data_IF_968979103159
#
_entry.id   IF_968979103159
#
_cell.length_a   1.000
_cell.length_b   1.000
_cell.length_c   1.000
_cell.angle_alpha   90.00
_cell.angle_beta   90.00
_cell.angle_gamma   90.00
#
_symmetry.space_group_name_H-M   'P 1'
#
loop_
_entity.id
_entity.type
_entity.pdbx_description
1 polymer ?
#
# COMPACT_ATOMS: atom_id res chain seq x y z
N UNK A 1 10.35 -11.33 -8.91
CA UNK A 1 10.76 -10.14 -8.29
C UNK A 1 11.99 -10.19 -8.33
N UNK A 2 12.69 -9.68 -9.41
CA UNK A 2 14.04 -10.10 -9.85
C UNK A 2 14.65 -8.11 -9.32
N UNK A 3 15.98 -8.78 -8.71
CA UNK A 3 16.63 -7.69 -8.71
C UNK A 3 16.30 -6.41 -8.08
N UNK A 4 15.40 -5.97 -6.90
CA UNK A 4 15.69 -4.95 -6.03
C UNK A 4 16.32 -5.27 -4.94
N UNK A 5 17.83 -4.95 -4.34
CA UNK A 5 18.43 -5.47 -3.41
C UNK A 5 17.97 -4.19 -2.05
N UNK A 6 17.37 -2.89 -2.48
CA UNK A 6 16.92 -2.16 -1.44
C UNK A 6 15.61 -2.04 -1.25
N UNK A 7 14.80 -3.51 -1.83
CA UNK A 7 13.21 -3.41 -0.85
C UNK A 7 13.13 -4.91 -0.10
N UNK A 8 12.79 -3.76 1.05
CA UNK A 8 11.94 -4.65 2.25
C UNK A 8 10.63 -5.18 1.88
N UNK A 9 10.23 -6.18 2.10
CA UNK A 9 8.98 -6.85 2.02
C UNK A 9 8.60 -7.09 3.39
N UNK A 10 7.38 -6.89 3.65
CA UNK A 10 6.78 -7.63 4.93
C UNK A 10 5.49 -7.52 4.58
N UNK A 11 4.83 -9.29 4.97
CA UNK A 11 3.54 -9.23 4.31
C UNK A 11 2.66 -9.32 5.71
N UNK A 12 1.59 -9.60 5.69
CA UNK A 12 0.51 -9.93 6.91
C UNK A 12 -0.82 -10.29 5.84
N UNK A 13 -1.52 -11.67 6.47
CA UNK A 13 -2.40 -12.36 6.14
C UNK A 13 -3.63 -12.12 7.11
N UNK A 14 -3.44 -10.92 7.82
CA UNK A 14 -4.82 -10.67 8.66
C UNK A 14 -4.62 -9.18 8.40
N UNK A 15 -5.55 -8.15 8.33
CA UNK A 15 -5.93 -7.18 8.91
C UNK A 15 -5.25 -6.41 10.13
N UNK A 16 -5.37 -7.40 11.26
CA UNK A 16 -4.60 -6.97 12.43
C UNK A 16 -3.39 -6.36 12.38
N UNK A 17 -2.59 -7.63 11.73
CA UNK A 17 -1.24 -7.52 12.13
C UNK A 17 -0.81 -6.64 11.22
N UNK A 18 -1.49 -6.50 9.51
CA UNK A 18 -0.79 -5.45 9.12
C UNK A 18 -1.22 -4.25 9.29
N UNK A 19 -1.90 -3.70 10.09
CA UNK A 19 -2.05 -2.47 11.12
C UNK A 19 -0.62 -2.13 11.82
N UNK A 20 -0.82 -3.35 12.69
CA UNK A 20 0.45 -3.62 13.86
C UNK A 20 2.05 -3.51 12.72
N UNK A 21 2.29 -3.86 11.68
CA UNK A 21 3.04 -3.64 11.27
C UNK A 21 3.69 -2.50 10.21
N UNK A 22 2.45 -1.60 10.00
CA UNK A 22 2.04 -0.21 9.43
C UNK A 22 2.53 0.65 10.72
N UNK A 23 2.43 0.23 11.72
CA UNK A 23 2.29 1.44 12.95
C UNK A 23 3.96 1.13 13.32
N UNK A 24 4.50 -0.02 13.23
CA UNK A 24 5.82 -0.13 13.74
C UNK A 24 7.00 -0.11 13.35
N UNK A 25 6.68 0.21 11.81
CA UNK A 25 7.66 0.19 10.78
C UNK A 25 7.25 1.19 9.34
N UNK A 26 6.06 2.06 9.76
CA UNK A 26 5.86 2.59 8.72
C UNK A 26 6.50 2.71 7.74
N UNK A 27 5.82 1.93 6.71
CA UNK A 27 6.45 1.66 5.41
C UNK A 27 6.24 2.36 4.51
N UNK A 28 7.27 2.99 3.52
CA UNK A 28 6.57 3.43 2.24
C UNK A 28 5.25 3.52 1.03
N UNK A 29 4.88 2.53 1.24
CA UNK A 29 3.74 1.91 0.46
C UNK A 29 3.07 0.64 1.30
N UNK A 30 1.91 0.71 0.85
CA UNK A 30 1.26 -0.48 1.57
C UNK A 30 0.57 -0.92 -0.02
N UNK A 31 0.33 -2.09 -0.10
CA UNK A 31 -1.09 -3.26 -1.12
C UNK A 31 -1.59 -3.92 -0.13
N UNK A 32 -2.81 -3.57 -0.21
CA UNK A 32 -4.43 -4.50 0.53
C UNK A 32 -5.29 -4.61 0.26
N UNK A 33 -5.25 -5.74 0.45
CA UNK A 33 -6.56 -6.35 0.29
C UNK A 33 -8.20 -5.90 0.53
N UNK A 34 -8.81 -6.12 -0.36
CA UNK A 34 -9.54 -5.96 0.28
C UNK A 34 -10.61 -6.77 0.91
N UNK A 35 -10.27 -8.18 0.70
CA UNK A 35 -11.23 -9.18 1.31
C UNK A 35 -10.16 -9.78 2.09
N UNK A 36 -9.99 -9.37 3.58
CA UNK A 36 -9.25 -10.49 4.19
C UNK A 36 -10.04 -11.05 5.26
N UNK A 37 -9.84 -11.97 5.76
CA UNK A 37 -10.08 -12.97 6.56
C UNK A 37 -11.20 -12.15 8.35
N UNK A 38 -10.15 -11.66 8.34
CA UNK A 38 -10.90 -10.51 9.95
C UNK A 38 -11.67 -9.72 9.84
N UNK A 39 -11.14 -8.08 8.87
CA UNK A 39 -11.40 -7.34 8.34
C UNK A 39 -11.78 -7.01 7.07
N UNK A 40 -12.69 -6.04 6.37
CA UNK A 40 -12.99 -5.79 5.01
C UNK A 40 -11.68 -4.29 4.73
N UNK A 41 -10.78 -4.31 3.73
CA UNK A 41 -10.24 -3.46 3.53
C UNK A 41 -10.04 -2.02 3.62
N UNK A 42 -11.72 -1.58 3.23
CA UNK A 42 -12.12 -0.34 3.43
C UNK A 42 -11.89 0.06 4.73
N UNK A 43 -12.76 -0.90 5.85
CA UNK A 43 -12.16 -0.71 7.30
C UNK A 43 -10.88 -0.42 7.77
N UNK A 44 -9.79 -1.36 7.10
CA UNK A 44 -8.34 -1.16 7.47
C UNK A 44 -8.05 0.31 6.53
N UNK A 45 -8.40 0.41 5.53
CA UNK A 45 -7.73 1.80 5.09
C UNK A 45 -8.15 2.73 5.60
N UNK A 46 -9.63 3.07 6.45
CA UNK A 46 -10.22 4.00 7.09
C UNK A 46 -9.20 4.32 8.61
N UNK A 47 -9.24 2.66 9.20
CA UNK A 47 -7.97 2.88 10.00
C UNK A 47 -6.50 3.60 9.89
N UNK A 48 -5.83 2.64 8.69
CA UNK A 48 -4.61 3.60 8.63
C UNK A 48 -4.59 5.16 7.93
N UNK A 49 -5.85 5.87 7.75
CA UNK A 49 -5.75 7.40 7.08
C UNK A 49 -6.25 7.79 8.54
N UNK A 50 -6.68 7.58 9.70
CA UNK A 50 -7.01 8.22 11.39
C UNK A 50 -5.78 8.24 11.70
N UNK A 51 -4.73 7.58 11.54
CA UNK A 51 -3.68 7.33 12.26
C UNK A 51 -2.72 8.14 12.11
N UNK A 52 -1.91 9.23 13.08
CA UNK A 52 -1.03 10.17 12.36
C UNK A 52 0.24 9.55 11.57
N UNK A 53 0.85 8.39 12.33
CA UNK A 53 1.73 7.86 11.56
C UNK A 53 1.65 7.06 10.71
N UNK A 54 0.55 6.83 10.38
CA UNK A 54 0.60 6.08 8.95
C UNK A 54 -0.85 6.42 7.87
N UNK A 55 -1.16 7.49 8.11
CA UNK A 55 -2.27 8.40 7.43
C UNK A 55 -1.36 9.22 6.27
N UNK A 56 -0.41 9.19 5.86
CA UNK A 56 0.48 9.54 5.09
C UNK A 56 0.96 8.13 4.15
N UNK A 57 0.69 7.18 4.33
CA UNK A 57 1.20 6.45 3.61
C UNK A 57 0.29 6.10 2.50
N UNK A 58 1.19 5.56 1.42
CA UNK A 58 0.23 5.78 0.17
C UNK A 58 -0.42 4.39 0.22
N UNK A 59 -1.84 3.71 -0.07
CA UNK A 59 -2.07 2.61 0.26
C UNK A 59 -2.95 2.32 -1.02
N UNK A 60 -2.08 1.39 -1.87
CA UNK A 60 -2.73 0.82 -3.38
C UNK A 60 -3.69 -0.58 -2.95
N UNK A 61 -5.50 -0.18 -3.02
CA UNK A 61 -6.36 -1.36 -3.06
C UNK A 61 -6.30 -2.54 -3.65
N UNK A 62 -6.32 -3.81 -3.71
CA UNK A 62 -6.32 -5.00 -4.50
C UNK A 62 -7.07 -5.28 -4.52
N UNK A 63 -8.16 -5.44 -5.21
CA UNK A 63 -9.57 -6.47 -5.24
C UNK A 63 -10.34 -7.13 -6.67
N UNK A 64 -10.65 -8.39 -6.43
CA UNK A 64 -11.45 -9.21 -7.58
C UNK A 64 -12.06 -8.59 -8.06
N UNK A 65 -13.10 -7.68 -7.92
CA UNK A 65 -14.09 -7.13 -8.16
C UNK A 65 -13.53 -5.18 -8.69
N UNK A 66 -13.96 -4.75 -9.36
CA UNK A 66 -13.37 -3.23 -9.59
C UNK A 66 -14.83 -3.06 -10.52
N UNK A 67 -15.56 -2.61 -9.44
CA UNK A 67 -16.82 -1.86 -9.59
C UNK A 67 -16.50 -0.67 -9.68
N UNK A 68 -17.19 0.37 -10.61
CA UNK A 68 -16.36 1.94 -10.56
C UNK A 68 -17.16 2.60 -8.63
N UNK A 69 -18.15 2.19 -8.16
CA UNK A 69 -18.71 2.80 -6.98
C UNK A 69 -17.86 2.26 -6.21
N UNK A 70 -17.19 1.36 -6.00
CA UNK A 70 -16.54 0.80 -5.08
C UNK A 70 -14.67 1.25 -5.23
N UNK A 71 -14.53 1.77 -6.57
CA UNK A 71 -13.00 1.99 -6.88
C UNK A 71 -13.47 3.60 -6.11
N UNK A 72 -14.72 4.60 -6.73
CA UNK A 72 -14.67 5.74 -5.92
C UNK A 72 -15.22 6.03 -4.60
N UNK A 73 -15.85 4.91 -3.92
CA UNK A 73 -15.48 4.75 -2.36
C UNK A 73 -14.29 4.78 -2.04
N UNK A 74 -13.19 3.58 -2.07
CA UNK A 74 -11.99 3.88 -2.07
C UNK A 74 -11.18 4.64 -2.63
N UNK A 75 -11.36 5.71 -3.09
CA UNK A 75 -10.58 6.92 -3.32
C UNK A 75 -11.21 7.73 -2.51
N UNK A 76 -12.57 8.22 -2.39
CA UNK A 76 -12.67 9.17 -1.33
C UNK A 76 -12.56 8.83 0.55
N UNK A 77 -12.34 7.68 0.70
CA UNK A 77 -11.53 6.87 1.68
C UNK A 77 -9.94 7.36 1.94
N UNK A 78 -9.18 8.18 0.68
CA UNK A 78 -7.86 8.51 0.45
C UNK A 78 -6.88 7.02 -0.06
N UNK A 79 -7.67 6.31 -0.43
CA UNK A 79 -6.85 5.48 -1.36
C UNK A 79 -5.79 6.13 -2.60
N UNK A 80 -4.30 5.51 -2.44
CA UNK A 80 -3.51 5.85 -3.65
C UNK A 80 -3.44 5.61 -4.77
N UNK A 81 -4.59 4.47 -5.02
CA UNK A 81 -4.67 3.86 -6.12
C UNK A 81 -5.16 2.51 -6.09
N UNK A 82 -5.71 1.74 -7.18
CA UNK A 82 -6.18 0.76 -7.04
C UNK A 82 -6.00 -0.69 -8.11
N UNK A 83 -5.78 -1.77 -7.60
CA UNK A 83 -5.68 -2.69 -8.92
C UNK A 83 -6.15 -4.43 -8.92
N UNK A 84 -6.30 -4.48 -9.94
CA UNK A 84 -7.37 -5.32 -10.29
C UNK A 84 -7.26 -6.84 -10.05
N UNK A 85 -7.35 -7.59 -9.52
CA UNK A 85 -6.98 -9.16 -9.87
C UNK A 85 -7.76 -10.20 -11.00
N UNK A 86 -6.73 -10.86 -11.48
CA UNK A 86 -5.59 -11.07 -11.84
C UNK A 86 -4.49 -10.17 -11.77
N UNK A 87 -3.16 -9.62 -11.20
CA UNK A 87 -2.62 -8.62 -11.14
C UNK A 87 -1.83 -8.07 -12.75
N UNK A 88 -1.62 -7.21 -12.99
CA UNK A 88 -1.10 -7.20 -14.14
C UNK A 88 0.69 -6.76 -13.17
N UNK A 89 1.47 -8.01 -13.43
CA UNK A 89 2.48 -8.08 -12.58
C UNK A 89 3.45 -6.39 -13.12
N UNK A 90 3.41 -6.42 -14.77
CA UNK A 90 4.02 -5.19 -15.12
C UNK A 90 4.00 -3.70 -14.10
N UNK A 91 2.49 -3.21 -14.60
CA UNK A 91 1.74 -2.32 -13.72
C UNK A 91 2.03 -2.32 -12.49
N UNK A 92 1.90 -3.20 -11.13
CA UNK A 92 2.47 -4.04 -10.04
C UNK A 92 3.37 -3.24 -9.50
N UNK A 93 4.39 -3.44 -10.37
CA UNK A 93 6.03 -3.32 -10.37
C UNK A 93 5.93 -1.77 -10.42
N UNK A 94 5.48 -1.40 -11.81
CA UNK A 94 5.82 0.42 -11.90
C UNK A 94 5.40 1.24 -10.91
N UNK A 95 4.45 0.63 -10.46
CA UNK A 95 3.95 1.50 -8.72
C UNK A 95 4.97 0.92 -7.91
N UNK A 96 5.52 0.34 -7.69
CA UNK A 96 6.15 -0.29 -6.86
C UNK A 96 7.63 0.92 -6.94
N UNK A 97 8.05 0.86 -7.81
CA UNK A 97 9.38 1.30 -8.28
C UNK A 97 9.21 2.83 -8.42
N UNK A 98 8.06 3.40 -8.78
CA UNK A 98 7.47 5.01 -8.28
C UNK A 98 7.45 5.54 -6.62
N UNK A 99 7.64 4.59 -5.46
CA UNK A 99 7.80 4.94 -4.61
C UNK A 99 8.95 4.16 -3.77
N UNK A 100 10.41 4.02 -4.31
CA UNK A 100 11.37 3.81 -4.36
C UNK A 100 12.51 5.29 -4.31
N UNK A 101 12.43 5.10 -2.66
CA UNK A 101 13.41 6.75 -2.61
C UNK A 101 14.49 6.06 -3.23
N UNK A 102 15.25 7.45 -4.14
CA UNK A 102 16.33 7.77 -4.31
C UNK A 102 17.10 8.23 -3.46
N UNK A 103 18.17 7.18 -2.93
CA UNK A 103 19.30 7.38 -2.27
C UNK A 103 20.07 8.80 -2.80
N UNK A 104 19.66 10.08 -2.93
CA UNK A 104 20.32 11.11 -3.63
C UNK A 104 20.26 12.33 -2.84
N UNK A 105 20.60 12.52 -1.93
CA UNK A 105 21.69 13.88 -1.66
C UNK A 105 22.77 13.53 0.11
N UNK A 106 23.37 13.64 0.24
CA UNK A 106 24.28 13.49 1.23
C UNK A 106 25.67 13.66 0.83
N UNK A 107 26.07 13.97 -0.15
CA UNK A 107 27.36 14.72 -0.32
C UNK A 107 27.28 15.81 -1.77
N UNK A 108 26.39 17.00 -1.31
CA UNK A 108 26.53 18.35 -1.96
C UNK A 108 26.13 19.22 -1.56
N UNK A 109 27.00 19.97 -0.11
CA UNK A 109 27.37 20.77 0.44
C UNK A 109 29.30 20.59 0.92
N UNK A 110 29.69 21.48 0.34
CA UNK A 110 31.49 21.71 0.21
C UNK A 110 31.26 22.17 1.46
#
# INVERSE_FOLDING_TARGET
>A
MGNRPTVKLMTASKAKRGIDLALEHQPDLIFLDFNLPDLNGDEVLARLKMDPLTRKIPVYMLSADAMDAQIERLKSLGAAGYLTKPLDIKYFLQVLDGYQKHENNALAEA
#
